data_IF_551973543190
#
_entry.id   IF_551973543190
#
_cell.length_a   1.000
_cell.length_b   1.000
_cell.length_c   1.000
_cell.angle_alpha   90.00
_cell.angle_beta   90.00
_cell.angle_gamma   90.00
#
_symmetry.space_group_name_H-M   'P 1'
#
loop_
_entity.id
_entity.type
_entity.pdbx_description
1 polymer ?
#
# COMPACT_ATOMS: atom_id res chain seq x y z
N UNK A 1 14.81 3.02 4.59
CA UNK A 1 14.75 4.13 6.03
C UNK A 1 15.69 3.96 7.45
N UNK A 2 16.38 4.80 7.17
CA UNK A 2 17.16 5.38 8.91
C UNK A 2 16.38 5.67 10.03
N UNK A 3 14.80 6.04 9.89
CA UNK A 3 13.63 6.68 10.67
C UNK A 3 12.99 5.23 10.58
N UNK A 4 12.33 4.47 9.81
CA UNK A 4 11.01 3.65 9.64
C UNK A 4 11.31 2.27 9.37
N UNK A 5 10.92 1.16 9.74
CA UNK A 5 11.14 -0.14 8.98
C UNK A 5 10.24 -0.33 8.07
N UNK A 6 9.70 0.56 8.04
CA UNK A 6 8.16 -0.21 6.42
C UNK A 6 7.39 1.30 6.64
N UNK A 7 7.02 1.45 5.52
CA UNK A 7 5.41 2.75 5.19
C UNK A 7 4.50 1.90 5.23
N UNK A 8 3.07 2.47 5.36
CA UNK A 8 2.07 2.11 4.73
C UNK A 8 1.26 3.32 3.66
N UNK A 9 1.50 3.35 2.48
CA UNK A 9 0.74 4.23 1.88
C UNK A 9 -0.63 3.91 1.31
N UNK A 10 -1.50 4.92 2.19
CA UNK A 10 -2.77 5.04 2.10
C UNK A 10 -3.03 6.28 1.29
N UNK A 11 -4.41 5.87 0.47
CA UNK A 11 -5.16 7.25 -0.40
C UNK A 11 -6.35 6.37 -0.58
N UNK A 12 -6.87 7.09 -1.67
CA UNK A 12 -7.83 7.04 -2.65
C UNK A 12 -8.26 7.58 -4.11
N UNK A 13 -8.32 6.93 -5.25
CA UNK A 13 -8.26 7.53 -6.15
C UNK A 13 -9.91 6.79 -6.78
N UNK A 14 -10.89 7.98 -6.72
CA UNK A 14 -12.06 7.69 -7.33
C UNK A 14 -12.38 7.97 -9.04
N UNK A 15 -12.61 6.93 -9.77
CA UNK A 15 -13.00 7.07 -11.19
C UNK A 15 -14.09 8.35 -10.98
N UNK A 16 -13.59 9.71 -11.81
CA UNK A 16 -14.65 10.56 -12.59
C UNK A 16 -14.18 10.25 -14.34
N UNK A 17 -15.17 10.16 -14.81
CA UNK A 17 -15.67 10.11 -15.94
C UNK A 17 -14.41 10.10 -17.34
N UNK A 18 -13.12 10.10 -17.03
CA UNK A 18 -11.94 10.86 -17.84
C UNK A 18 -11.10 9.52 -17.91
N UNK A 19 -10.00 9.56 -18.62
CA UNK A 19 -8.76 8.09 -18.76
C UNK A 19 -7.74 8.91 -17.80
N UNK A 20 -7.85 10.29 -16.99
CA UNK A 20 -6.89 10.33 -15.77
C UNK A 20 -6.85 9.48 -14.94
N UNK A 21 -8.27 8.77 -14.52
CA UNK A 21 -8.52 7.84 -13.64
C UNK A 21 -6.69 6.64 -13.63
N UNK A 22 -6.85 6.39 -15.11
CA UNK A 22 -6.01 5.14 -15.11
C UNK A 22 -4.53 5.54 -15.49
N UNK A 23 -4.43 7.07 -15.46
CA UNK A 23 -3.17 7.26 -15.65
C UNK A 23 -2.53 7.99 -13.92
N UNK A 24 -3.05 8.19 -13.27
CA UNK A 24 -2.60 8.42 -11.66
C UNK A 24 -3.16 7.36 -10.88
N UNK A 25 -3.74 6.13 -11.16
CA UNK A 25 -3.37 4.46 -10.64
C UNK A 25 -2.56 4.17 -11.13
N UNK A 26 -1.87 4.16 -12.41
CA UNK A 26 -0.80 3.66 -12.79
C UNK A 26 0.64 4.41 -12.10
N UNK A 27 0.40 5.83 -12.23
CA UNK A 27 1.62 6.59 -10.88
C UNK A 27 1.96 6.64 -10.06
N UNK A 28 0.76 6.26 -9.03
CA UNK A 28 0.83 6.38 -7.85
C UNK A 28 1.15 4.55 -7.59
N UNK A 29 0.76 3.95 -8.41
CA UNK A 29 1.30 2.21 -8.27
C UNK A 29 3.05 2.35 -8.43
N UNK A 30 3.13 2.80 -9.42
CA UNK A 30 4.71 3.01 -9.70
C UNK A 30 5.39 4.35 -9.01
N UNK A 31 5.32 5.04 -8.34
CA UNK A 31 6.18 5.77 -7.40
C UNK A 31 6.51 4.80 -6.18
N UNK A 32 5.03 4.22 -5.99
CA UNK A 32 5.13 3.59 -4.39
C UNK A 32 6.21 2.49 -4.99
N UNK A 33 6.55 1.62 -5.72
CA UNK A 33 7.24 0.77 -5.95
C UNK A 33 8.78 1.25 -5.79
N UNK A 34 8.95 2.73 -6.68
CA UNK A 34 10.36 2.90 -7.06
C UNK A 34 10.66 3.28 -5.70
N UNK A 35 9.58 4.23 -4.48
CA UNK A 35 10.12 4.48 -3.39
C UNK A 35 10.54 3.43 -2.66
N UNK A 36 9.88 2.20 -2.67
CA UNK A 36 10.17 1.05 -2.05
C UNK A 36 11.69 0.42 -2.57
N UNK A 37 11.98 0.55 -3.33
CA UNK A 37 13.50 0.43 -4.53
C UNK A 37 14.59 0.91 -3.80
N UNK A 38 14.18 2.12 -4.19
CA UNK A 38 15.00 3.46 -3.84
C UNK A 38 15.58 3.51 -2.25
N UNK A 39 14.95 3.33 -1.56
CA UNK A 39 14.27 3.85 -0.04
C UNK A 39 15.22 2.04 0.62
N UNK A 40 15.02 1.05 0.37
CA UNK A 40 15.12 -0.41 1.12
C UNK A 40 13.98 -0.77 2.00
N UNK A 41 12.79 -0.27 1.57
CA UNK A 41 12.21 0.04 2.58
C UNK A 41 10.61 -0.75 2.11
N UNK A 42 10.33 -1.72 2.98
CA UNK A 42 8.98 -2.26 2.64
C UNK A 42 7.79 -1.27 2.95
N UNK A 43 7.14 -1.02 1.91
CA UNK A 43 5.81 0.03 1.91
C UNK A 43 5.09 -0.98 1.13
N UNK A 44 3.45 -0.93 1.99
CA UNK A 44 3.14 -1.81 1.52
C UNK A 44 1.47 -0.81 0.72
N UNK A 45 0.80 -1.22 -0.05
CA UNK A 45 -0.08 -0.05 -1.11
C UNK A 45 -1.00 0.00 -0.50
N UNK A 46 -1.58 0.81 0.21
CA UNK A 46 -2.92 0.99 0.85
C UNK A 46 -4.00 1.75 0.18
N UNK A 47 -3.75 1.99 -1.03
CA UNK A 47 -4.53 2.85 -1.66
C UNK A 47 -5.66 1.87 -2.86
N UNK A 48 -7.27 2.91 -2.31
CA UNK A 48 -8.36 2.11 -2.78
C UNK A 48 -8.47 3.14 -4.41
N UNK A 49 -8.62 1.96 -5.03
CA UNK A 49 -8.40 2.42 -6.46
C UNK A 49 -10.20 2.12 -7.34
N UNK A 50 -11.36 2.98 -7.17
CA UNK A 50 -12.44 2.90 -7.19
C UNK A 50 -13.07 3.62 -8.04
N UNK A 51 -14.63 2.94 -8.77
CA UNK A 51 -15.26 3.42 -9.67
C UNK A 51 -16.45 4.60 -9.18
N UNK A 52 -16.27 4.30 -7.82
CA UNK A 52 -17.39 5.11 -7.21
C UNK A 52 -16.89 5.12 -5.53
N UNK A 53 -17.66 6.45 -5.20
CA UNK A 53 -17.71 6.83 -3.74
C UNK A 53 -17.75 5.86 -2.97
N UNK A 54 -19.22 5.21 -2.75
CA UNK A 54 -19.71 3.84 -2.66
C UNK A 54 -19.12 3.46 -1.91
N UNK A 55 -18.28 2.44 -3.32
CA UNK A 55 -17.12 1.55 -3.42
C UNK A 55 -15.70 2.26 -2.44
N UNK A 56 -15.80 2.85 -2.61
CA UNK A 56 -14.47 3.86 -1.65
C UNK A 56 -14.89 3.55 -0.20
N UNK A 57 -16.16 3.94 0.21
CA UNK A 57 -16.27 3.97 1.93
C UNK A 57 -16.26 2.50 2.18
N UNK A 58 -16.80 2.27 1.15
CA UNK A 58 -17.43 0.65 1.72
C UNK A 58 -15.88 -0.11 1.52
N UNK A 59 -15.04 -0.45 1.38
CA UNK A 59 -13.74 -0.81 0.94
C UNK A 59 -12.95 -0.04 1.89
N UNK A 60 -13.49 0.96 2.89
CA UNK A 60 -12.42 1.94 3.80
C UNK A 60 -13.02 1.60 5.36
N UNK A 61 -13.44 0.42 5.49
CA UNK A 61 -14.61 0.07 6.83
C UNK A 61 -15.87 -0.07 6.97
N UNK A 62 -16.37 0.55 5.81
CA UNK A 62 -18.00 0.66 5.88
C UNK A 62 -18.28 -0.83 6.04
N UNK A 63 -18.59 -1.39 4.78
CA UNK A 63 -19.01 -2.23 4.70
C UNK A 63 -17.85 -4.00 4.05
N UNK A 64 -17.22 -3.90 3.15
CA UNK A 64 -16.33 -4.66 2.49
C UNK A 64 -15.05 -4.76 2.84
N UNK A 65 -15.06 -4.57 4.38
CA UNK A 65 -13.06 -4.63 5.40
C UNK A 65 -13.07 -2.77 5.09
N UNK A 66 -11.57 -3.51 5.71
CA UNK A 66 -10.99 -1.98 5.81
C UNK A 66 -9.70 -2.12 5.39
N UNK A 67 -9.37 -1.66 3.97
CA UNK A 67 -8.26 -1.50 3.59
C UNK A 67 -7.00 -1.10 4.07
N UNK A 68 -7.03 0.01 4.63
CA UNK A 68 -6.09 0.36 5.58
C UNK A 68 -5.65 -0.51 6.70
N UNK A 69 -6.31 -1.34 7.48
CA UNK A 69 -5.93 -1.95 8.41
C UNK A 69 -5.66 -3.41 7.61
N UNK A 70 -5.90 -3.77 6.58
CA UNK A 70 -5.00 -4.98 6.23
C UNK A 70 -3.82 -4.50 5.55
N UNK A 71 -3.81 -3.58 5.05
CA UNK A 71 -2.09 -2.60 4.96
C UNK A 71 -1.66 -3.10 6.31
N UNK A 72 -2.24 -1.85 6.90
CA UNK A 72 -0.96 -2.40 7.98
C UNK A 72 -0.63 -3.60 8.74
N UNK A 73 -1.66 -4.54 8.86
CA UNK A 73 -1.57 -6.27 9.40
C UNK A 73 -0.58 -6.35 8.18
N UNK A 74 -1.15 -6.35 6.80
CA UNK A 74 0.58 -7.27 5.53
C UNK A 74 1.94 -6.40 6.14
N UNK A 75 1.81 -4.95 6.48
CA UNK A 75 2.96 -4.91 6.62
C UNK A 75 3.89 -5.22 7.86
N UNK A 76 3.19 -5.67 8.94
CA UNK A 76 3.65 -6.15 10.60
C UNK A 76 4.20 -7.69 9.58
N UNK A 77 3.77 -8.27 9.06
CA UNK A 77 3.96 -9.57 8.54
C UNK A 77 5.13 -9.59 7.31
N UNK A 78 5.00 -8.54 6.50
CA UNK A 78 6.50 -8.17 5.68
C UNK A 78 7.44 -8.30 6.32
N UNK A 79 7.29 -7.63 7.69
CA UNK A 79 8.25 -7.09 8.69
C UNK A 79 9.17 -8.51 9.29
N UNK A 80 8.24 -9.21 9.68
CA UNK A 80 8.37 -10.68 10.26
C UNK A 80 9.10 -11.41 9.41
N UNK A 81 8.69 -11.49 8.36
CA UNK A 81 9.51 -12.28 7.57
C UNK A 81 10.65 -11.72 6.80
N UNK A 82 10.94 -10.36 6.82
CA UNK A 82 12.07 -9.87 6.43
C UNK A 82 12.81 -10.17 7.17
N UNK A 83 12.91 -9.88 8.83
CA UNK A 83 13.54 -10.39 9.88
C UNK A 83 13.67 -12.11 10.26
N UNK A 84 13.01 -12.51 9.71
CA UNK A 84 13.29 -13.99 9.92
C UNK A 84 14.27 -14.20 8.04
N UNK A 85 14.58 -13.78 8.06
CA UNK A 85 15.17 -14.17 6.22
C UNK A 85 16.73 -13.43 6.82
N UNK A 86 16.88 -11.75 7.29
CA UNK A 86 17.83 -11.75 7.56
C UNK A 86 18.88 -12.38 9.13
N UNK A 87 17.93 -13.26 9.74
CA UNK A 87 18.18 -13.70 10.92
C UNK A 87 18.68 -15.30 10.67
N UNK A 88 18.29 -15.74 9.36
CA UNK A 88 18.74 -16.81 8.97
C UNK A 88 20.35 -17.00 8.30
N UNK A 89 20.17 -15.91 7.80
CA UNK A 89 21.25 -15.35 6.72
C UNK A 89 22.38 -15.51 8.09
N UNK A 90 22.48 -14.91 8.90
CA UNK A 90 23.35 -14.24 9.96
C UNK A 90 23.66 -15.64 10.45
N UNK A 91 23.28 -16.57 10.57
CA UNK A 91 23.14 -17.64 11.25
C UNK A 91 24.28 -19.15 10.34
#
# INVERSE_FOLDING_TARGET
>A
SQWYDGVSALGSVIRVATAHFDDVCLGVTTWIATASLATDTPIMFGVLTTDTIEQAMDRAGFKSGNKGADCAVSLLETLDVQRAILKADLA
#
